data_IF_129286789052
#
_entry.id   IF_129286789052
#
_cell.length_a   1.000
_cell.length_b   1.000
_cell.length_c   1.000
_cell.angle_alpha   90.00
_cell.angle_beta   90.00
_cell.angle_gamma   90.00
#
_symmetry.space_group_name_H-M   'P 1'
#
loop_
_entity.id
_entity.type
_entity.pdbx_description
1 polymer ?
#
# COMPACT_ATOMS: atom_id res chain seq x y z
N UNK A 1 23.65 21.67 -12.47
CA UNK A 1 22.37 21.45 -11.55
C UNK A 1 21.61 20.01 -11.24
N UNK A 2 21.53 19.49 -12.65
CA UNK A 2 20.79 18.38 -12.77
C UNK A 2 21.33 16.57 -12.42
N UNK A 3 22.80 16.73 -11.79
CA UNK A 3 23.55 15.71 -11.18
C UNK A 3 23.30 16.05 -9.60
N UNK A 4 22.46 17.21 -9.42
CA UNK A 4 22.53 17.53 -7.86
C UNK A 4 20.56 16.91 -7.67
N UNK A 5 19.64 17.12 -8.97
CA UNK A 5 18.47 17.06 -8.70
C UNK A 5 18.38 15.25 -8.45
N UNK A 6 19.57 14.44 -9.66
CA UNK A 6 19.48 13.10 -9.74
C UNK A 6 19.85 12.39 -8.54
N UNK A 7 20.94 12.80 -7.83
CA UNK A 7 21.66 12.71 -6.11
C UNK A 7 20.46 12.53 -5.24
N UNK A 8 19.69 13.77 -5.59
CA UNK A 8 18.38 14.19 -4.61
C UNK A 8 17.79 12.93 -4.43
N UNK A 9 17.00 12.51 -5.90
CA UNK A 9 15.93 11.20 -6.65
C UNK A 9 16.35 10.22 -6.01
N UNK A 10 17.53 9.94 -5.95
CA UNK A 10 18.75 8.59 -5.82
C UNK A 10 18.23 8.35 -3.97
N UNK A 11 18.35 9.49 -3.44
CA UNK A 11 18.21 9.24 -1.79
C UNK A 11 16.68 9.11 -1.53
N UNK A 12 15.68 9.94 -2.17
CA UNK A 12 14.22 9.70 -1.96
C UNK A 12 13.75 8.11 -2.54
N UNK A 13 14.52 7.62 -3.37
CA UNK A 13 14.26 6.34 -4.16
C UNK A 13 14.58 5.29 -3.46
N UNK A 14 15.40 5.23 -1.95
CA UNK A 14 16.11 4.39 -1.71
C UNK A 14 15.60 3.58 -1.15
N UNK A 15 14.42 3.68 -0.36
CA UNK A 15 13.65 2.68 0.12
C UNK A 15 12.56 2.07 -1.01
N UNK A 16 12.78 2.40 -2.83
CA UNK A 16 11.74 2.42 -3.12
C UNK A 16 12.46 0.56 -3.92
N UNK A 17 11.05 -0.29 -4.32
CA UNK A 17 11.20 -2.06 -4.78
C UNK A 17 11.73 -1.60 -6.09
N UNK A 18 11.03 -0.71 -6.68
CA UNK A 18 10.80 -0.67 -8.24
C UNK A 18 11.11 0.46 -8.60
N UNK A 19 11.58 1.12 -9.75
CA UNK A 19 11.85 2.42 -10.56
C UNK A 19 11.58 2.66 -12.49
N UNK A 20 11.24 3.09 -13.12
CA UNK A 20 10.98 3.83 -14.15
C UNK A 20 11.47 5.23 -14.76
N UNK A 21 12.42 4.96 -15.15
CA UNK A 21 12.73 6.25 -15.73
C UNK A 21 11.92 6.82 -17.38
N UNK A 22 11.66 7.96 -17.60
CA UNK A 22 10.80 8.21 -18.63
C UNK A 22 10.65 9.48 -19.33
N UNK A 23 10.87 9.57 -20.54
CA UNK A 23 11.08 10.56 -21.02
C UNK A 23 9.93 11.13 -21.19
N UNK A 24 9.21 12.48 -21.10
CA UNK A 24 8.00 13.38 -20.81
C UNK A 24 7.98 13.72 -22.04
N UNK A 25 8.78 13.88 -22.58
CA UNK A 25 8.69 14.66 -24.13
C UNK A 25 8.09 14.21 -25.35
N UNK A 26 8.39 12.66 -25.05
CA UNK A 26 7.43 11.84 -25.94
C UNK A 26 6.64 11.03 -25.37
N UNK A 27 6.65 11.07 -24.27
CA UNK A 27 5.93 9.67 -23.72
C UNK A 27 6.51 8.52 -22.92
N UNK A 28 7.64 7.95 -23.62
CA UNK A 28 8.58 6.79 -23.92
C UNK A 28 8.73 6.25 -22.38
N UNK A 29 8.59 5.59 -21.63
CA UNK A 29 9.50 4.60 -21.00
C UNK A 29 10.86 4.37 -21.08
N UNK A 30 11.83 4.77 -20.52
CA UNK A 30 13.63 4.59 -20.94
C UNK A 30 14.03 3.17 -20.43
N UNK A 31 13.54 2.89 -19.32
CA UNK A 31 14.33 2.13 -18.14
C UNK A 31 13.32 1.70 -17.06
N UNK A 32 13.28 0.81 -16.51
CA UNK A 32 12.87 0.33 -15.53
C UNK A 32 13.68 -0.88 -14.62
N UNK A 33 13.57 -0.41 -13.69
CA UNK A 33 14.65 -0.79 -12.62
C UNK A 33 13.89 -2.20 -11.66
N UNK A 34 13.21 -3.29 -11.50
CA UNK A 34 12.43 -3.69 -10.68
C UNK A 34 12.53 -5.45 -10.12
N UNK A 35 12.44 -5.44 -9.28
CA UNK A 35 12.59 -7.35 -8.46
C UNK A 35 11.21 -8.01 -8.65
N UNK A 36 9.98 -7.12 -9.62
CA UNK A 36 8.92 -7.83 -9.76
C UNK A 36 8.42 -7.87 -11.08
N UNK A 37 8.57 -8.86 -11.94
CA UNK A 37 8.07 -9.15 -13.43
C UNK A 37 6.64 -8.17 -13.94
N UNK A 38 5.92 -8.27 -13.06
CA UNK A 38 4.87 -7.10 -13.77
C UNK A 38 5.25 -5.27 -13.81
N UNK A 39 6.27 -5.14 -13.09
CA UNK A 39 6.85 -3.72 -13.04
C UNK A 39 7.64 -3.71 -14.13
N UNK A 40 8.64 -4.46 -15.17
CA UNK A 40 9.28 -4.49 -16.17
C UNK A 40 8.72 -3.99 -17.01
N UNK A 41 9.84 -3.73 -17.80
CA UNK A 41 8.83 -2.85 -19.22
C UNK A 41 8.61 -3.60 -20.13
N UNK A 42 7.61 -3.96 -20.88
CA UNK A 42 7.57 -5.28 -21.93
C UNK A 42 8.15 -5.18 -22.90
N UNK A 43 8.72 -3.96 -23.51
CA UNK A 43 9.51 -3.63 -25.26
C UNK A 43 9.73 -2.34 -24.70
N UNK A 44 11.08 -2.37 -25.35
CA UNK A 44 12.16 -0.93 -25.18
C UNK A 44 11.35 0.28 -25.48
N UNK A 45 11.31 1.41 -24.92
CA UNK A 45 10.15 2.60 -25.06
C UNK A 45 8.83 1.93 -25.13
N UNK A 46 8.11 1.55 -24.23
CA UNK A 46 6.94 1.45 -23.55
C UNK A 46 6.34 2.74 -23.26
N UNK A 47 4.94 2.98 -23.92
CA UNK A 47 4.47 4.13 -24.01
C UNK A 47 4.27 4.10 -22.18
N UNK A 48 4.43 5.58 -21.50
CA UNK A 48 4.06 5.28 -20.42
C UNK A 48 2.30 5.30 -19.95
N UNK A 49 1.79 5.69 -20.72
CA UNK A 49 0.25 5.26 -20.35
C UNK A 49 -0.19 3.93 -20.58
N UNK A 50 0.58 3.26 -21.62
CA UNK A 50 0.28 1.32 -21.39
C UNK A 50 0.85 0.93 -20.41
N UNK A 51 2.07 1.58 -19.90
CA UNK A 51 2.52 0.79 -18.81
C UNK A 51 2.12 1.16 -17.56
N UNK A 52 1.54 2.60 -16.89
CA UNK A 52 0.11 3.31 -16.01
C UNK A 52 -0.86 2.33 -16.11
N UNK A 53 -1.86 1.68 -17.40
CA UNK A 53 -2.81 1.17 -17.39
C UNK A 53 -2.47 0.01 -17.11
N UNK A 54 -1.42 -0.89 -17.19
CA UNK A 54 -1.10 -2.39 -16.83
C UNK A 54 -0.78 -2.39 -15.36
N UNK A 55 -0.10 -1.35 -15.07
CA UNK A 55 0.24 -1.63 -13.67
C UNK A 55 -0.86 -1.25 -12.55
N UNK A 56 -1.71 -0.48 -12.85
CA UNK A 56 -3.13 -0.17 -12.45
C UNK A 56 -3.79 -1.30 -12.03
N UNK A 57 -3.57 -1.99 -12.85
CA UNK A 57 -4.91 -3.66 -13.13
C UNK A 57 -4.27 -3.82 -11.57
N UNK A 58 -3.74 -3.72 -10.89
CA UNK A 58 -3.32 -4.38 -9.62
C UNK A 58 -4.02 -3.56 -8.57
N UNK A 59 -4.33 -2.47 -8.80
CA UNK A 59 -5.23 -1.94 -7.66
C UNK A 59 -6.64 -2.21 -7.64
N UNK A 60 -7.46 -2.75 -6.36
CA UNK A 60 -8.41 -3.23 -6.16
C UNK A 60 -9.76 -2.38 -6.49
N UNK A 61 -9.93 -1.18 -6.26
CA UNK A 61 -10.77 -0.53 -6.85
C UNK A 61 -11.03 0.33 -8.05
N UNK A 62 -12.19 0.23 -8.75
CA UNK A 62 -12.17 0.96 -10.17
C UNK A 62 -11.91 2.07 -10.31
N UNK A 63 -12.54 2.94 -9.21
CA UNK A 63 -12.44 4.44 -9.05
C UNK A 63 -11.11 5.17 -8.97
N UNK A 64 -10.64 4.56 -8.12
CA UNK A 64 -9.09 4.96 -6.93
C UNK A 64 -8.06 3.98 -8.71
N UNK A 65 -8.28 3.36 -9.48
CA UNK A 65 -7.81 2.43 -10.68
C UNK A 65 -7.40 4.01 -11.84
N UNK A 66 -9.12 4.29 -11.65
CA UNK A 66 -9.43 5.45 -12.83
C UNK A 66 -8.30 6.92 -12.36
N UNK A 67 -8.34 7.14 -11.45
CA UNK A 67 -7.72 8.43 -10.94
C UNK A 67 -6.56 8.32 -11.11
N UNK A 68 -5.69 7.13 -10.39
CA UNK A 68 -4.34 6.80 -10.76
C UNK A 68 -3.37 7.00 -12.21
N UNK A 69 -4.72 6.26 -12.99
CA UNK A 69 -4.18 6.77 -14.76
C UNK A 69 -4.35 7.85 -15.04
N UNK A 70 -5.27 8.85 -14.56
CA UNK A 70 -5.20 10.45 -14.78
C UNK A 70 -4.17 10.94 -14.02
N UNK A 71 -3.78 10.60 -13.05
CA UNK A 71 -2.49 11.14 -12.33
C UNK A 71 -1.20 11.28 -13.02
N UNK A 72 -1.02 9.87 -13.21
CA UNK A 72 0.07 9.65 -13.64
C UNK A 72 0.53 9.24 -15.25
N UNK A 73 -0.76 9.70 -15.84
CA UNK A 73 -0.79 9.74 -17.59
C UNK A 73 0.35 10.96 -18.15
N UNK A 74 0.94 10.98 -19.23
CA UNK A 74 2.13 11.57 -19.65
C UNK A 74 1.63 13.15 -19.93
N UNK A 75 0.33 13.44 -20.13
CA UNK A 75 -0.24 14.52 -20.85
C UNK A 75 -0.90 15.42 -18.89
N UNK A 76 -1.15 14.86 -18.10
CA UNK A 76 -0.59 15.54 -16.64
C UNK A 76 0.49 15.83 -16.34
N UNK A 77 1.27 14.88 -16.32
CA UNK A 77 2.49 15.08 -15.96
C UNK A 77 3.30 16.15 -16.69
N UNK A 78 3.02 16.84 -17.94
CA UNK A 78 3.73 17.79 -18.42
C UNK A 78 2.47 19.09 -17.97
N UNK A 79 1.67 18.76 -17.87
CA UNK A 79 0.72 20.05 -17.23
C UNK A 79 1.77 20.42 -15.73
N UNK A 80 1.36 19.15 -14.93
CA UNK A 80 1.86 19.54 -13.25
C UNK A 80 3.46 20.40 -13.74
N UNK A 81 4.18 20.10 -14.84
CA UNK A 81 5.64 20.61 -14.45
C UNK A 81 5.25 22.22 -15.10
N UNK A 82 4.57 22.25 -16.01
CA UNK A 82 4.05 23.23 -16.62
C UNK A 82 3.95 24.50 -15.53
N UNK A 83 2.90 23.90 -14.50
CA UNK A 83 2.53 24.50 -13.45
C UNK A 83 3.44 24.97 -12.37
N UNK A 84 4.50 24.39 -12.98
CA UNK A 84 6.49 24.46 -11.91
C UNK A 84 5.99 23.52 -10.43
N UNK A 85 5.24 22.19 -10.93
CA UNK A 85 5.06 21.17 -10.17
C UNK A 85 5.99 20.01 -10.28
N UNK A 86 7.49 19.52 -10.00
CA UNK A 86 8.35 18.78 -10.01
C UNK A 86 7.89 17.94 -9.41
N UNK A 87 6.68 17.47 -8.56
CA UNK A 87 6.65 16.55 -7.94
C UNK A 87 5.75 15.81 -7.56
N UNK A 88 5.09 14.72 -7.78
CA UNK A 88 3.44 14.10 -7.87
C UNK A 88 3.68 12.66 -6.79
N UNK A 89 2.87 12.41 -5.78
CA UNK A 89 3.04 11.47 -4.76
C UNK A 89 1.60 10.79 -5.07
N UNK A 90 1.26 9.71 -4.83
CA UNK A 90 -0.12 9.42 -4.77
C UNK A 90 0.26 7.87 -3.82
N UNK A 91 -0.62 7.55 -3.50
CA UNK A 91 -1.20 6.25 -2.29
C UNK A 91 -1.97 5.43 -2.15
N UNK A 92 -2.37 3.96 -2.50
CA UNK A 92 -3.10 2.98 -3.10
C UNK A 92 -2.90 1.98 -2.43
N UNK A 93 -4.16 1.44 -2.28
CA UNK A 93 -3.91 -0.12 -1.58
C UNK A 93 -3.89 -1.17 -3.72
N UNK A 94 -2.75 -2.06 -3.50
CA UNK A 94 -2.60 -2.86 -4.70
C UNK A 94 -2.55 -3.96 -4.36
N UNK A 95 -2.86 -5.12 -4.70
CA UNK A 95 -2.39 -6.48 -4.66
C UNK A 95 -0.95 -6.58 -4.92
N UNK A 96 -0.42 -7.22 -3.81
CA UNK A 96 0.65 -8.17 -4.82
C UNK A 96 0.61 -9.78 -4.86
N UNK A 97 2.05 -10.52 -5.16
CA UNK A 97 1.79 -11.20 -6.15
C UNK A 97 0.81 -12.10 -6.09
N UNK A 98 0.06 -12.26 -7.16
CA UNK A 98 -1.13 -13.45 -7.40
C UNK A 98 -2.36 -13.18 -6.93
N UNK A 99 -2.59 -11.51 -6.46
CA UNK A 99 -3.66 -11.53 -5.30
C UNK A 99 -3.87 -11.54 -4.13
N UNK A 100 -2.87 -12.34 -3.24
CA UNK A 100 -2.97 -12.99 -2.01
C UNK A 100 -2.62 -11.63 -1.11
N UNK A 101 -2.06 -10.66 -1.41
CA UNK A 101 -2.10 -9.98 -0.14
C UNK A 101 -2.09 -8.30 -0.51
N UNK A 102 -3.18 -7.57 -0.13
CA UNK A 102 -3.18 -6.05 -0.12
C UNK A 102 -1.28 -5.34 0.70
N UNK A 103 -1.34 -4.59 -0.19
CA UNK A 103 -0.12 -3.59 0.19
C UNK A 103 -0.53 -2.44 0.22
N UNK A 104 -0.45 -1.63 1.10
CA UNK A 104 0.06 0.22 0.49
C UNK A 104 1.28 0.60 -0.38
N UNK A 105 0.82 1.06 -1.37
CA UNK A 105 1.76 1.43 -2.27
C UNK A 105 2.03 3.29 -2.33
N UNK A 106 3.41 3.70 -2.17
CA UNK A 106 3.78 5.20 -2.33
C UNK A 106 3.80 5.42 -4.04
N UNK A 107 3.36 5.50 -4.56
CA UNK A 107 4.20 6.18 -6.13
C UNK A 107 4.39 7.63 -6.10
N UNK A 108 5.68 7.99 -6.62
CA UNK A 108 6.38 9.08 -6.72
C UNK A 108 6.64 9.21 -8.06
N UNK A 109 6.69 10.17 -8.56
CA UNK A 109 7.13 11.01 -9.94
C UNK A 109 8.12 12.32 -9.39
N UNK A 110 9.33 11.74 -9.62
CA UNK A 110 10.02 13.67 -9.45
C UNK A 110 10.51 14.11 -11.44
N UNK A 111 10.53 15.22 -11.13
CA UNK A 111 10.43 15.35 -12.90
C UNK A 111 11.37 16.19 -12.94
N UNK A 112 12.55 16.05 -13.95
CA UNK A 112 13.73 16.74 -14.04
C UNK A 112 13.73 17.35 -15.57
N UNK A 113 14.30 18.78 -16.13
CA UNK A 113 15.08 19.07 -16.70
C UNK A 113 16.35 18.32 -17.33
N UNK A 114 16.85 17.69 -18.22
CA UNK A 114 17.61 17.42 -18.06
C UNK A 114 18.13 18.41 -19.69
N UNK A 115 18.79 19.16 -19.15
CA UNK A 115 19.47 20.58 -20.17
C UNK A 115 20.87 20.05 -21.14
N UNK A 116 21.24 19.01 -21.26
CA UNK A 116 22.23 18.23 -21.63
C UNK A 116 21.58 18.18 -22.86
N UNK A 117 20.53 17.70 -22.74
CA UNK A 117 19.41 16.79 -24.30
C UNK A 117 18.48 17.20 -24.37
N UNK A 118 18.37 18.28 -24.15
CA UNK A 118 16.81 19.46 -23.67
C UNK A 118 15.56 18.36 -23.46
N UNK A 119 15.78 17.59 -23.12
CA UNK A 119 14.51 16.57 -22.67
C UNK A 119 13.96 16.54 -20.98
N UNK A 120 13.01 16.79 -21.00
CA UNK A 120 12.25 16.68 -19.99
C UNK A 120 12.25 15.31 -19.59
N UNK A 121 12.39 14.63 -18.42
CA UNK A 121 12.75 13.28 -17.45
C UNK A 121 11.87 12.84 -16.34
N UNK A 122 11.32 11.91 -16.32
CA UNK A 122 10.96 11.69 -14.86
C UNK A 122 11.03 10.78 -14.42
N UNK A 123 11.72 10.37 -13.15
CA UNK A 123 11.90 8.90 -12.54
C UNK A 123 10.22 8.80 -11.46
N UNK A 124 10.23 8.02 -12.03
CA UNK A 124 8.52 7.26 -11.29
C UNK A 124 9.25 6.00 -10.15
N UNK A 125 8.83 5.86 -8.83
CA UNK A 125 9.01 5.16 -8.42
C UNK A 125 8.17 4.76 -7.30
N UNK A 126 8.33 3.26 -6.64
CA UNK A 126 7.40 2.47 -6.04
C UNK A 126 7.60 2.64 -4.66
N UNK A 127 7.55 2.53 -3.38
CA UNK A 127 7.84 2.11 -2.02
C UNK A 127 6.28 1.68 -1.71
N UNK A 128 6.63 0.36 -0.90
CA UNK A 128 5.77 -0.45 0.36
C UNK A 128 5.83 0.35 1.59
N UNK A 129 4.67 1.05 1.73
CA UNK A 129 4.56 2.13 2.75
C UNK A 129 3.52 1.42 3.99
N UNK A 130 3.55 0.51 3.73
CA UNK A 130 2.14 -0.77 4.27
C UNK A 130 2.43 -0.66 5.79
N UNK A 131 3.76 -0.92 6.58
CA UNK A 131 4.00 -0.84 8.25
C UNK A 131 3.86 0.34 8.67
N UNK A 132 4.37 1.39 7.42
CA UNK A 132 3.84 2.98 7.98
C UNK A 132 2.85 3.44 8.09
N UNK A 133 2.20 3.00 6.81
CA UNK A 133 0.92 3.95 6.57
C UNK A 133 -0.26 3.08 8.15
N UNK A 134 -0.22 1.80 8.26
CA UNK A 134 -0.67 1.74 9.58
C UNK A 134 -0.47 2.15 10.85
N UNK A 135 0.96 2.08 11.17
CA UNK A 135 1.85 3.00 12.51
C UNK A 135 1.26 4.19 12.61
N UNK A 136 1.09 4.90 11.60
CA UNK A 136 0.23 6.29 11.27
C UNK A 136 -1.26 6.37 11.68
N UNK A 137 -1.80 5.85 10.67
CA UNK A 137 -3.39 5.93 10.92
C UNK A 137 -4.27 4.88 11.69
N UNK A 138 -3.78 4.15 12.91
CA UNK A 138 -3.83 3.44 13.88
C UNK A 138 -4.21 4.32 15.54
N UNK A 139 -2.97 4.95 15.36
CA UNK A 139 -3.35 6.34 16.68
C UNK A 139 -3.78 6.89 16.05
N UNK A 140 -3.89 7.38 14.98
CA UNK A 140 -5.70 8.96 14.64
C UNK A 140 -6.41 8.40 14.94
N UNK A 141 -7.17 7.35 14.85
CA UNK A 141 -7.94 6.21 14.95
C UNK A 141 -8.26 5.87 16.48
N UNK A 142 -7.79 5.41 17.04
CA UNK A 142 -7.50 5.45 18.84
C UNK A 142 -7.96 7.06 19.29
N UNK A 143 -6.98 7.61 18.87
CA UNK A 143 -7.36 9.61 19.60
C UNK A 143 -9.08 9.85 19.67
N UNK A 144 -10.07 8.91 18.35
CA UNK A 144 -10.92 9.20 17.97
C UNK A 144 -12.13 8.34 18.54
N UNK A 145 -12.00 7.29 19.21
CA UNK A 145 -13.10 6.40 19.51
C UNK A 145 -11.66 5.91 20.86
N UNK A 146 -12.47 5.72 22.35
CA UNK A 146 -12.18 4.87 23.38
C UNK A 146 -11.69 3.56 23.08
N UNK A 147 -10.99 2.65 22.43
CA UNK A 147 -10.81 1.42 22.23
C UNK A 147 -10.33 0.83 23.60
N UNK A 148 -10.49 -0.11 23.83
CA UNK A 148 -9.82 -1.06 24.95
C UNK A 148 -8.30 -1.78 24.06
N UNK A 149 -8.16 -2.05 22.98
CA UNK A 149 -7.21 -2.75 22.18
C UNK A 149 -7.66 -2.20 21.12
N UNK A 150 -6.49 -2.63 20.09
CA UNK A 150 -6.11 -2.45 18.72
C UNK A 150 -5.36 -4.13 18.24
N UNK A 151 -6.10 -4.63 17.19
CA UNK A 151 -5.28 -5.59 16.48
C UNK A 151 -5.21 -5.45 14.89
N UNK A 152 -4.11 -6.13 14.16
CA UNK A 152 -4.16 -6.21 13.01
C UNK A 152 -4.31 -7.73 12.68
N UNK A 153 -5.18 -7.57 12.25
CA UNK A 153 -5.37 -9.48 11.58
C UNK A 153 -5.30 -9.35 9.94
N UNK A 154 -3.71 -10.74 9.85
CA UNK A 154 -3.57 -10.42 8.28
C UNK A 154 -4.44 -11.72 8.57
N UNK A 155 -6.15 -12.01 7.91
CA UNK A 155 -6.41 -13.01 7.44
C UNK A 155 -6.13 -13.82 6.47
N UNK A 156 -5.35 -13.84 5.88
CA UNK A 156 -4.36 -14.53 4.09
C UNK A 156 -3.13 -15.34 5.18
N UNK A 157 -2.71 -14.88 5.97
CA UNK A 157 -1.55 -15.63 6.82
C UNK A 157 -1.60 -16.15 8.33
N UNK A 158 -3.12 -15.96 8.45
CA UNK A 158 -3.64 -16.19 10.04
C UNK A 158 -3.10 -16.32 10.80
N UNK A 159 -2.28 -14.41 11.07
CA UNK A 159 -1.37 -14.09 11.59
C UNK A 159 -2.19 -12.86 12.33
N UNK A 160 -1.78 -12.26 13.86
CA UNK A 160 -2.30 -11.50 14.53
C UNK A 160 -0.88 -10.58 14.68
N UNK A 161 -1.49 -9.58 15.11
CA UNK A 161 -0.33 -8.56 15.38
C UNK A 161 -0.96 -7.33 16.38
N UNK A 162 -0.33 -7.53 18.24
CA UNK A 162 -1.04 -6.50 18.73
C UNK A 162 -0.12 -4.81 18.42
N UNK A 163 -0.99 -4.00 17.98
CA UNK A 163 -0.76 -3.17 18.16
C UNK A 163 -0.83 -1.83 19.54
N UNK A 164 -1.81 -1.95 20.25
CA UNK A 164 -2.27 -1.46 21.32
C UNK A 164 -2.26 -2.39 22.55
N UNK A 165 -1.63 -2.79 23.65
CA UNK A 165 -1.88 -3.61 24.20
C UNK A 165 -2.89 -3.17 25.73
N UNK A 166 -3.53 -1.99 25.24
CA UNK A 166 -4.90 -1.43 26.03
C UNK A 166 -4.09 -1.06 27.23
N UNK A 167 -5.42 -0.55 28.49
CA UNK A 167 -5.37 -0.68 29.52
C UNK A 167 -5.51 -1.90 30.51
N UNK A 168 -5.79 -2.92 29.50
CA UNK A 168 -6.09 -3.91 30.48
C UNK A 168 -5.34 -4.74 29.87
N UNK A 169 -4.06 -4.60 31.20
CA UNK A 169 -2.94 -5.68 31.16
C UNK A 169 -3.35 -6.78 30.89
N UNK A 170 -3.50 -7.82 29.98
CA UNK A 170 -3.24 -9.27 29.71
C UNK A 170 -1.62 -9.10 29.10
N UNK A 171 -1.49 -10.00 29.91
CA UNK A 171 0.04 -10.18 29.80
C UNK A 171 0.42 -11.08 28.87
N UNK A 172 -0.43 -11.49 27.53
CA UNK A 172 -0.07 -12.53 26.70
C UNK A 172 1.06 -11.21 26.06
N UNK A 173 2.56 -11.64 26.38
CA UNK A 173 3.12 -11.51 25.55
C UNK A 173 3.47 -12.27 24.57
N UNK A 174 3.15 -11.59 23.19
CA UNK A 174 2.58 -12.05 22.04
C UNK A 174 4.20 -12.16 21.49
N UNK A 175 4.65 -13.45 21.45
CA UNK A 175 6.25 -13.39 20.31
C UNK A 175 5.48 -12.59 19.05
N UNK A 176 6.65 -12.30 18.50
CA UNK A 176 6.25 -11.21 17.05
C UNK A 176 5.12 -12.07 15.99
N UNK A 177 4.90 -12.82 15.81
CA UNK A 177 3.77 -13.43 15.18
C UNK A 177 2.89 -14.88 16.03
N UNK A 178 1.28 -14.68 15.65
CA UNK A 178 0.89 -15.52 16.37
C UNK A 178 -0.11 -15.84 15.46
N UNK A 179 -0.32 -17.40 15.30
CA UNK A 179 -1.22 -17.40 14.96
C UNK A 179 -2.89 -16.67 14.95
N UNK A 180 -4.01 -16.23 14.49
CA UNK A 180 -5.07 -15.42 14.71
C UNK A 180 -5.75 -16.58 15.08
N UNK A 181 -5.83 -17.98 14.62
CA UNK A 181 -6.89 -18.84 14.94
C UNK A 181 -6.42 -19.84 16.48
N UNK A 182 -5.26 -19.14 16.86
CA UNK A 182 -4.64 -20.19 17.99
C UNK A 182 -4.82 -18.86 19.51
N UNK A 183 -4.86 -17.42 18.85
CA UNK A 183 -4.69 -16.36 19.26
C UNK A 183 -6.61 -16.42 20.10
N UNK A 184 -7.49 -16.39 18.99
CA UNK A 184 -8.78 -16.50 19.54
C UNK A 184 -8.97 -17.99 20.13
N UNK A 185 -8.61 -18.84 20.08
CA UNK A 185 -8.55 -19.71 20.85
C UNK A 185 -8.02 -19.56 22.42
N UNK A 186 -7.29 -19.10 22.52
CA UNK A 186 -6.97 -18.64 23.92
C UNK A 186 -7.55 -17.33 24.67
N UNK A 187 -8.37 -16.82 23.71
CA UNK A 187 -8.95 -15.55 24.15
C UNK A 187 -10.36 -16.73 24.46
N UNK A 188 -10.89 -17.19 23.98
CA UNK A 188 -12.14 -17.81 23.95
C UNK A 188 -12.17 -19.00 25.82
N UNK A 189 -10.98 -19.40 26.16
CA UNK A 189 -10.15 -20.43 26.75
C UNK A 189 -10.91 -19.24 27.84
N UNK A 190 -9.93 -17.83 28.29
CA UNK A 190 -9.65 -17.42 29.29
C UNK A 190 -10.89 -16.14 29.70
N UNK A 191 -11.42 -16.02 28.85
CA UNK A 191 -11.84 -14.55 28.92
C UNK A 191 -13.50 -14.81 28.02
N UNK A 192 -13.95 -15.82 27.69
CA UNK A 192 -15.14 -16.22 26.85
C UNK A 192 -15.92 -16.97 27.88
N UNK A 193 -17.43 -16.52 28.32
CA UNK A 193 -17.91 -17.61 29.36
C UNK A 193 -18.52 -18.73 28.54
N UNK A 194 -18.52 -19.79 29.39
CA UNK A 194 -18.39 -20.90 28.57
C UNK A 194 -19.72 -20.97 27.56
N UNK A 195 -21.02 -20.64 27.76
CA UNK A 195 -22.12 -20.28 26.77
C UNK A 195 -22.45 -19.13 26.02
N UNK A 196 -21.43 -18.73 25.96
CA UNK A 196 -21.03 -17.48 24.91
C UNK A 196 -20.06 -18.27 23.91
N UNK A 197 -18.98 -19.29 23.95
CA UNK A 197 -17.95 -19.58 23.45
C UNK A 197 -18.82 -19.55 22.39
N UNK A 198 -19.57 -20.42 22.09
CA UNK A 198 -19.93 -21.04 20.45
C UNK A 198 -20.58 -19.85 19.72
N UNK A 199 -20.98 -18.77 20.30
CA UNK A 199 -21.32 -17.07 19.65
C UNK A 199 -20.08 -16.90 19.09
N UNK A 200 -19.01 -16.49 19.84
CA UNK A 200 -18.35 -15.87 20.07
C UNK A 200 -17.12 -16.27 18.61
N UNK A 201 -16.98 -17.55 18.83
CA UNK A 201 -16.55 -18.02 17.85
C UNK A 201 -16.84 -18.28 16.43
N UNK A 202 -17.93 -18.49 16.20
CA UNK A 202 -18.61 -18.08 14.93
C UNK A 202 -18.63 -16.76 14.47
N UNK A 203 -18.65 -15.36 15.38
CA UNK A 203 -18.16 -14.44 14.86
C UNK A 203 -16.88 -13.60 14.86
N UNK A 204 -15.93 -14.31 15.43
CA UNK A 204 -14.90 -14.05 15.09
C UNK A 204 -13.80 -15.02 13.91
N UNK A 205 -14.69 -16.03 13.72
CA UNK A 205 -13.86 -16.96 12.61
C UNK A 205 -13.45 -15.84 10.91
N UNK A 206 -12.59 -16.16 10.72
CA UNK A 206 -12.13 -15.41 9.60
C UNK A 206 -13.25 -15.47 8.45
N UNK A 207 -13.71 -16.74 8.25
CA UNK A 207 -14.58 -17.01 7.12
C UNK A 207 -15.30 -15.87 7.15
N UNK A 208 -16.23 -16.05 8.43
CA UNK A 208 -17.45 -14.90 8.83
C UNK A 208 -17.13 -13.56 8.54
N UNK A 209 -15.57 -12.94 9.15
CA UNK A 209 -15.05 -11.96 9.18
C UNK A 209 -15.20 -11.33 7.47
N UNK A 210 -14.27 -12.23 6.67
CA UNK A 210 -14.27 -11.99 5.38
C UNK A 210 -15.38 -11.50 4.50
N UNK A 211 -16.63 -12.99 5.02
CA UNK A 211 -17.56 -13.23 4.29
C UNK A 211 -18.49 -11.27 4.41
N UNK A 212 -18.71 -10.86 5.66
CA UNK A 212 -19.10 -9.71 6.36
C UNK A 212 -18.30 -8.47 5.97
N UNK A 213 -17.54 -8.62 5.67
CA UNK A 213 -16.26 -7.81 4.80
C UNK A 213 -16.08 -7.59 3.12
N UNK A 214 -16.86 -8.37 2.65
CA UNK A 214 -17.16 -8.40 1.38
C UNK A 214 -18.20 -7.16 0.85
N UNK A 215 -19.07 -7.74 1.83
CA UNK A 215 -20.76 -6.80 1.53
C UNK A 215 -20.96 -5.25 2.11
N UNK A 216 -19.70 -4.99 3.35
CA UNK A 216 -19.92 -3.68 4.26
C UNK A 216 -18.58 -3.49 4.29
N UNK A 217 -18.51 -2.23 4.35
CA UNK A 217 -17.04 -1.63 5.02
C UNK A 217 -16.08 -1.60 6.16
N UNK A 218 -17.36 -2.70 7.29
CA UNK A 218 -16.93 -2.45 8.44
C UNK A 218 -17.88 -3.57 8.93
N UNK A 219 -17.45 -4.69 10.01
CA UNK A 219 -18.37 -5.60 10.85
C UNK A 219 -17.96 -5.36 12.32
N UNK A 220 -19.18 -5.28 13.16
CA UNK A 220 -19.07 -5.29 14.07
C UNK A 220 -19.88 -6.24 14.87
N UNK A 221 -20.05 -7.03 16.37
CA UNK A 221 -20.82 -8.08 16.98
C UNK A 221 -20.47 -7.70 18.65
N UNK A 222 -21.93 -7.73 19.01
CA UNK A 222 -21.87 -7.44 20.66
C UNK A 222 -22.17 -8.44 21.43
#
# INVERSE_FOLDING_TARGET
>A
EYLKQLDKIIRHAKDAFASVTVNISDGSCIMANSRIASLELKDVNEPLDSYIERISQSIPQREVRTQYRKVFCVDNLRECLAQGKDMIQWECPVYAAKGISLRMIRTTVEMVRNVSYDRLEALIYFSDITENYFSEQIPHMLYRKNFDRIEIIDGQRDCVRLDHPGICAMEMVLAEEISYSGYVTEVMKRFVPDDEKSVYDKCVRLDTIRKELQEKDRYSFS
#
